data_IF_460474213702
#
_entry.id   IF_460474213702
#
_cell.length_a   1.000
_cell.length_b   1.000
_cell.length_c   1.000
_cell.angle_alpha   90.00
_cell.angle_beta   90.00
_cell.angle_gamma   90.00
#
_symmetry.space_group_name_H-M   'P 1'
#
loop_
_entity.id
_entity.type
_entity.pdbx_description
1 polymer ?
#
# COMPACT_ATOMS: atom_id res chain seq x y z
N UNK A 1 21.04 23.48 10.07
CA UNK A 1 20.28 21.89 9.50
C UNK A 1 18.97 21.39 9.44
N UNK A 2 18.12 22.42 10.25
CA UNK A 2 16.59 22.04 10.42
C UNK A 2 15.87 22.51 9.01
N UNK A 3 16.58 23.38 8.24
CA UNK A 3 15.73 24.21 6.88
C UNK A 3 16.02 23.05 5.72
N UNK A 4 16.81 22.17 6.04
CA UNK A 4 17.08 21.05 4.58
C UNK A 4 16.28 20.23 5.29
N UNK A 5 15.65 19.70 6.22
CA UNK A 5 14.79 18.91 6.68
C UNK A 5 13.62 19.15 6.55
N UNK A 6 12.95 20.52 6.48
CA UNK A 6 11.92 20.76 5.78
C UNK A 6 11.65 20.51 4.85
N UNK A 7 12.54 21.26 4.24
CA UNK A 7 12.62 21.34 2.60
C UNK A 7 12.51 19.94 1.58
N UNK A 8 13.25 18.85 2.74
CA UNK A 8 12.81 17.41 2.02
C UNK A 8 11.50 16.86 1.95
N UNK A 9 10.71 17.23 3.39
CA UNK A 9 9.11 17.18 3.83
C UNK A 9 8.39 17.93 2.76
N UNK A 10 8.80 18.90 2.38
CA UNK A 10 7.48 19.64 1.71
C UNK A 10 7.98 19.29 0.15
N UNK A 11 9.28 18.67 -0.39
CA UNK A 11 9.58 18.29 -1.47
C UNK A 11 8.20 16.84 -1.72
N UNK A 12 8.52 16.47 -0.61
CA UNK A 12 8.17 14.45 -0.71
C UNK A 12 6.63 14.82 -0.88
N UNK A 13 5.85 15.87 0.47
CA UNK A 13 4.20 15.84 0.03
C UNK A 13 3.89 16.77 -1.36
N UNK A 14 5.13 17.51 -2.00
CA UNK A 14 4.37 18.02 -3.28
C UNK A 14 4.60 16.95 -4.72
N UNK A 15 5.94 16.00 -4.00
CA UNK A 15 5.57 14.81 -5.30
C UNK A 15 3.92 13.76 -5.13
N UNK A 16 3.61 13.57 -3.89
CA UNK A 16 2.46 12.70 -3.38
C UNK A 16 1.78 13.33 -3.84
N UNK A 17 1.10 14.77 -4.35
CA UNK A 17 -0.08 15.36 -4.96
C UNK A 17 0.38 15.45 -5.95
N UNK A 18 0.90 15.14 -6.70
CA UNK A 18 1.07 15.03 -7.93
C UNK A 18 1.09 14.00 -8.91
N UNK A 19 1.97 13.35 -8.18
CA UNK A 19 1.53 11.77 -8.74
C UNK A 19 0.53 11.01 -8.67
N UNK A 20 -0.77 11.60 -7.30
CA UNK A 20 -1.69 10.85 -7.81
C UNK A 20 -3.03 10.97 -8.65
N UNK A 21 -2.75 11.92 -9.10
CA UNK A 21 -3.70 12.76 -10.15
C UNK A 21 -3.93 12.44 -11.27
N UNK A 22 -3.04 11.39 -11.77
CA UNK A 22 -3.54 10.32 -12.96
C UNK A 22 -4.28 9.26 -12.84
N UNK A 23 -4.35 8.55 -11.89
CA UNK A 23 -5.48 7.40 -11.08
C UNK A 23 -6.64 7.55 -11.03
N UNK A 24 -7.51 8.70 -11.68
CA UNK A 24 -8.83 8.95 -11.16
C UNK A 24 -9.42 7.67 -12.41
N UNK A 25 -10.58 6.95 -11.28
CA UNK A 25 -11.55 6.06 -11.90
C UNK A 25 -12.70 7.25 -11.69
N UNK A 26 -13.51 7.28 -13.13
CA UNK A 26 -15.39 7.36 -12.97
C UNK A 26 -15.44 6.29 -13.98
N UNK A 27 -16.84 6.05 -13.28
CA UNK A 27 -16.92 4.74 -14.24
C UNK A 27 -18.09 4.78 -14.99
N UNK A 28 -17.63 5.27 -16.24
CA UNK A 28 -18.72 5.59 -17.29
C UNK A 28 -19.10 4.24 -17.54
N UNK A 29 -19.75 3.66 -17.42
CA UNK A 29 -21.34 3.88 -18.30
C UNK A 29 -22.42 4.45 -17.53
N UNK A 30 -21.96 5.21 -16.20
CA UNK A 30 -23.10 5.65 -15.40
C UNK A 30 -22.59 7.08 -14.59
N UNK A 31 -20.95 7.05 -14.51
CA UNK A 31 -20.34 8.29 -13.67
C UNK A 31 -20.72 8.20 -12.14
N UNK A 32 -20.91 7.41 -11.98
CA UNK A 32 -21.38 6.68 -10.41
C UNK A 32 -19.90 6.19 -10.00
N UNK A 33 -19.75 7.26 -9.15
CA UNK A 33 -18.60 7.25 -8.43
C UNK A 33 -18.71 5.98 -6.86
N UNK A 34 -17.67 4.98 -7.07
CA UNK A 34 -17.93 3.28 -6.09
C UNK A 34 -18.15 3.76 -4.66
N UNK A 35 -19.51 4.55 -4.21
CA UNK A 35 -19.02 4.34 -2.59
C UNK A 35 -18.39 3.29 -1.48
N UNK A 36 -17.86 4.09 -0.59
CA UNK A 36 -17.14 3.45 0.43
C UNK A 36 -17.38 1.83 0.78
N UNK A 37 -18.94 1.76 0.82
CA UNK A 37 -19.76 0.81 1.07
C UNK A 37 -19.61 -0.58 0.19
N UNK A 38 -19.90 -0.16 -1.10
CA UNK A 38 -20.15 -0.75 -2.21
C UNK A 38 -18.55 -1.34 -2.18
N UNK A 39 -17.12 -0.87 -1.95
CA UNK A 39 -15.95 -1.27 -2.59
C UNK A 39 -15.80 -2.35 -0.84
N UNK A 40 -15.96 -1.87 0.34
CA UNK A 40 -15.67 -2.55 1.19
C UNK A 40 -16.50 -4.29 1.29
N UNK A 41 -17.98 -4.14 0.57
CA UNK A 41 -18.81 -5.29 0.02
C UNK A 41 -17.85 -6.11 -0.47
N UNK A 42 -17.54 -5.66 -1.63
CA UNK A 42 -16.30 -6.25 -3.07
C UNK A 42 -15.17 -6.68 -2.68
N UNK A 43 -14.47 -6.08 -1.40
CA UNK A 43 -13.64 -6.52 -0.68
C UNK A 43 -13.45 -7.82 0.47
N UNK A 44 -14.69 -7.90 0.89
CA UNK A 44 -15.34 -8.49 1.83
C UNK A 44 -15.41 -10.16 0.93
N UNK A 45 -15.50 -10.08 -0.15
CA UNK A 45 -15.66 -11.00 -1.12
C UNK A 45 -14.36 -11.68 -1.75
N UNK A 46 -13.50 -11.01 -1.56
CA UNK A 46 -11.67 -11.66 -2.03
C UNK A 46 -11.59 -12.40 -1.12
N UNK A 47 -11.28 -13.38 -2.33
CA UNK A 47 -10.61 -15.12 -1.87
C UNK A 47 -9.55 -14.55 -1.94
N UNK A 48 -8.22 -14.42 -0.79
CA UNK A 48 -6.84 -14.58 -1.07
C UNK A 48 -6.22 -15.72 -0.80
N UNK A 49 -6.99 -16.95 -0.48
CA UNK A 49 -6.47 -17.96 0.57
C UNK A 49 -5.42 -18.54 -0.42
N UNK A 50 -5.39 -18.28 -1.79
CA UNK A 50 -4.15 -19.02 -2.48
C UNK A 50 -3.10 -18.25 -2.45
N UNK A 51 -2.82 -17.28 -2.03
CA UNK A 51 -1.58 -16.23 -1.90
C UNK A 51 -1.14 -17.07 -1.21
N UNK A 52 0.75 -17.06 -1.61
CA UNK A 52 1.49 -18.03 -0.30
C UNK A 52 1.51 -17.06 0.58
N UNK A 53 1.26 -16.95 1.34
CA UNK A 53 1.35 -16.07 2.99
C UNK A 53 2.12 -16.74 4.05
N UNK A 54 2.55 -18.03 3.31
CA UNK A 54 3.34 -18.71 4.19
C UNK A 54 4.88 -18.70 4.39
N UNK A 55 5.19 -18.04 2.35
CA UNK A 55 6.81 -17.42 2.53
C UNK A 55 6.55 -16.08 2.58
N UNK A 56 6.64 -14.94 3.49
CA UNK A 56 6.89 -13.55 3.15
C UNK A 56 8.46 -13.14 3.47
N UNK A 57 9.33 -13.96 3.79
CA UNK A 57 10.49 -13.78 3.26
C UNK A 57 11.23 -13.00 1.63
N UNK A 58 9.91 -13.28 0.70
CA UNK A 58 10.30 -12.85 -0.58
C UNK A 58 9.18 -12.77 -1.63
N UNK A 59 8.68 -12.46 -2.12
CA UNK A 59 7.97 -11.99 -3.35
C UNK A 59 6.65 -11.38 -3.30
N UNK A 60 7.13 -10.29 -2.51
CA UNK A 60 6.18 -9.20 -1.83
C UNK A 60 5.72 -8.25 -3.35
N UNK A 61 5.89 -8.44 -4.80
CA UNK A 61 5.54 -7.79 -5.74
C UNK A 61 4.61 -9.15 -6.26
N UNK A 62 5.15 -10.23 -6.34
CA UNK A 62 4.19 -11.29 -7.07
C UNK A 62 2.67 -11.02 -6.48
N UNK A 63 2.69 -10.82 -4.88
CA UNK A 63 1.30 -10.65 -4.17
C UNK A 63 0.75 -9.46 -4.44
N UNK A 64 1.33 -8.48 -4.83
CA UNK A 64 0.59 -7.02 -5.25
C UNK A 64 0.28 -7.14 -6.36
N UNK A 65 0.97 -7.68 -7.22
CA UNK A 65 0.14 -7.95 -8.64
C UNK A 65 -1.13 -8.59 -8.69
N UNK A 66 -1.19 -9.80 -7.69
CA UNK A 66 -2.02 -11.06 -8.07
C UNK A 66 -3.05 -10.26 -7.34
N UNK A 67 -2.91 -9.66 -6.10
CA UNK A 67 -4.00 -8.64 -5.41
C UNK A 67 -4.72 -7.37 -6.53
N UNK A 68 -3.85 -6.94 -7.08
CA UNK A 68 -4.02 -5.98 -8.38
C UNK A 68 -5.06 -6.65 -9.28
N UNK A 69 -4.87 -8.08 -10.28
CA UNK A 69 -5.55 -8.17 -10.92
C UNK A 69 -6.82 -9.03 -10.15
N UNK A 70 -6.92 -9.91 -9.09
CA UNK A 70 -8.25 -9.55 -8.83
C UNK A 70 -8.86 -8.54 -8.26
N UNK A 71 -8.34 -7.59 -7.90
CA UNK A 71 -9.13 -5.99 -7.69
C UNK A 71 -9.85 -5.45 -9.33
N UNK A 72 -9.15 -5.56 -9.68
CA UNK A 72 -9.40 -5.54 -11.68
C UNK A 72 -10.55 -6.34 -11.89
N UNK A 73 -10.65 -7.69 -11.47
CA UNK A 73 -11.91 -8.66 -11.43
C UNK A 73 -13.07 -7.89 -11.07
N UNK A 74 -13.29 -7.35 -10.10
CA UNK A 74 -14.25 -6.30 -9.27
C UNK A 74 -14.27 -4.95 -9.55
N UNK A 75 -13.52 -4.29 -10.75
CA UNK A 75 -13.59 -3.44 -11.11
C UNK A 75 -13.18 -2.41 -10.07
N UNK A 76 -12.16 -2.76 -9.26
CA UNK A 76 -11.40 -1.79 -8.45
C UNK A 76 -10.29 -1.50 -8.85
N UNK A 77 -9.92 -0.30 -8.84
CA UNK A 77 -8.64 0.74 -9.86
C UNK A 77 -7.92 0.35 -8.29
N UNK A 78 -6.58 0.03 -8.74
CA UNK A 78 -5.21 0.04 -8.06
C UNK A 78 -3.97 0.33 -8.84
N UNK A 79 -3.39 1.26 -7.21
CA UNK A 79 -1.85 1.20 -7.82
C UNK A 79 -0.91 0.59 -6.89
N UNK A 80 0.12 0.40 -7.25
CA UNK A 80 1.65 -0.02 -6.56
C UNK A 80 1.68 0.74 -5.15
N UNK A 81 2.05 0.62 -4.32
CA UNK A 81 2.67 1.57 -3.37
C UNK A 81 3.62 0.42 -2.64
N UNK A 82 4.87 1.51 -2.58
CA UNK A 82 6.20 0.46 -2.27
C UNK A 82 7.08 1.73 -1.26
N UNK A 83 7.48 0.52 -0.67
CA UNK A 83 8.03 1.38 0.69
C UNK A 83 9.74 0.80 0.69
N UNK A 84 10.34 1.25 1.01
CA UNK A 84 12.25 0.86 0.47
C UNK A 84 12.73 1.26 1.66
N UNK A 85 13.91 0.34 2.20
CA UNK A 85 15.12 0.92 2.89
C UNK A 85 15.99 2.13 2.79
N UNK A 86 16.47 2.27 3.95
CA UNK A 86 17.39 3.50 3.67
C UNK A 86 18.53 2.53 2.61
N UNK A 87 19.48 3.75 1.58
CA UNK A 87 20.62 2.83 0.97
C UNK A 87 21.28 1.90 1.72
N UNK A 88 21.44 1.72 2.94
CA UNK A 88 22.06 0.74 3.80
C UNK A 88 21.02 -0.36 4.52
N UNK A 89 20.67 -0.86 3.61
CA UNK A 89 20.16 -2.24 4.07
C UNK A 89 19.56 -2.95 5.57
N UNK A 90 21.18 -2.96 5.77
CA UNK A 90 21.57 -3.97 6.87
C UNK A 90 21.23 -2.88 8.01
N UNK A 91 21.57 -1.43 8.06
CA UNK A 91 20.71 -0.94 9.29
C UNK A 91 19.65 -0.80 9.29
N UNK A 92 18.99 -0.47 8.37
CA UNK A 92 17.52 0.16 8.02
C UNK A 92 16.70 -0.78 7.29
N UNK A 93 16.17 -2.29 7.61
CA UNK A 93 15.32 -2.62 6.72
C UNK A 93 14.13 -2.12 6.86
N UNK A 94 12.90 -2.62 6.28
CA UNK A 94 11.92 -2.67 6.07
C UNK A 94 11.84 -3.83 7.03
N UNK A 95 10.81 -4.01 8.49
CA UNK A 95 10.89 -4.84 9.42
C UNK A 95 9.21 -5.20 9.65
N UNK A 96 8.74 -6.10 9.42
CA UNK A 96 7.27 -7.36 9.71
C UNK A 96 7.63 -7.42 11.59
N UNK A 97 6.83 -7.57 12.23
CA UNK A 97 6.80 -8.53 13.69
C UNK A 97 5.84 -9.04 13.08
N UNK A 98 5.90 -10.37 13.21
CA UNK A 98 4.34 -11.28 12.62
C UNK A 98 3.50 -11.84 14.08
N UNK A 99 2.69 -12.26 14.02
CA UNK A 99 1.82 -12.20 15.35
C UNK A 99 2.37 -13.49 16.20
N UNK A 100 3.98 -14.75 15.97
CA UNK A 100 4.49 -15.02 16.63
C UNK A 100 5.72 -14.73 17.26
N UNK A 101 6.17 -13.36 17.06
CA UNK A 101 7.25 -12.65 17.53
C UNK A 101 8.02 -12.59 16.39
N UNK A 102 8.23 -13.58 15.07
CA UNK A 102 9.08 -13.64 14.18
C UNK A 102 8.91 -12.35 13.55
N UNK A 103 10.91 -11.72 13.20
CA UNK A 103 10.71 -10.51 11.79
C UNK A 103 11.32 -10.74 11.24
N UNK A 104 10.68 -10.14 10.34
CA UNK A 104 10.82 -10.36 8.71
C UNK A 104 11.27 -9.07 8.16
N UNK A 105 12.84 -9.22 7.57
CA UNK A 105 13.12 -7.79 7.00
C UNK A 105 13.70 -7.85 5.52
N UNK A 106 12.84 -6.69 4.98
CA UNK A 106 13.05 -6.16 3.44
C UNK A 106 13.73 -5.12 2.89
N UNK A 107 14.74 -5.30 2.07
CA UNK A 107 15.04 -4.34 0.86
C UNK A 107 13.80 -3.06 0.43
N UNK A 108 12.34 -4.07 0.10
CA UNK A 108 11.87 -2.83 -0.31
C UNK A 108 10.48 -4.13 -0.02
N UNK A 109 8.92 -3.61 0.64
CA UNK A 109 7.60 -4.02 0.44
C UNK A 109 6.98 -3.25 -0.14
N UNK A 110 5.80 -4.27 -1.17
CA UNK A 110 5.38 -3.29 -1.78
C UNK A 110 3.63 -4.18 -1.54
N UNK A 111 2.53 -2.93 -1.61
CA UNK A 111 1.47 -3.82 -2.14
C UNK A 111 0.61 -3.00 -2.67
N UNK A 112 -1.08 -3.39 -3.53
CA UNK A 112 -1.52 -2.42 -4.29
C UNK A 112 -2.03 -1.28 -2.49
N UNK A 113 -2.41 -0.08 -3.58
CA UNK A 113 -3.18 0.75 -2.97
C UNK A 113 -4.52 1.15 -3.95
N UNK A 114 -5.41 1.23 -3.10
CA UNK A 114 -6.83 2.07 -3.55
C UNK A 114 -7.02 3.29 -2.80
N UNK A 115 -8.01 4.06 -3.67
CA UNK A 115 -8.69 5.13 -3.09
C UNK A 115 -10.07 5.32 -2.96
N UNK A 116 -11.18 6.25 -2.25
CA UNK A 116 -12.34 5.67 -2.26
C UNK A 116 -12.38 7.49 -2.12
N UNK A 117 -13.65 7.83 -3.12
CA UNK A 117 -14.41 9.04 -2.20
C UNK A 117 -13.71 10.73 -2.72
N UNK A 118 -14.81 11.59 -3.10
CA UNK A 118 -14.57 12.39 -4.31
C UNK A 118 -14.05 13.69 -3.73
N UNK A 119 -14.18 13.71 -2.46
CA UNK A 119 -14.52 14.96 -1.13
C UNK A 119 -12.89 14.86 -0.23
N UNK A 120 -13.13 13.49 0.39
CA UNK A 120 -12.03 13.24 1.34
C UNK A 120 -11.02 12.10 0.76
N UNK A 121 -10.03 11.94 -0.07
CA UNK A 121 -9.99 10.99 -0.51
C UNK A 121 -8.66 10.37 0.21
N UNK A 122 -9.55 8.83 0.37
CA UNK A 122 -8.67 7.93 1.69
C UNK A 122 -8.19 6.68 0.80
N UNK A 123 -6.33 6.64 1.41
CA UNK A 123 -5.59 5.57 0.67
C UNK A 123 -6.03 4.52 1.45
N UNK A 124 -6.16 3.77 1.15
CA UNK A 124 -6.43 2.10 1.67
C UNK A 124 -5.25 1.06 0.93
N UNK A 125 -4.18 0.47 1.88
CA UNK A 125 -3.18 -0.58 1.33
C UNK A 125 -3.93 -2.42 1.92
N UNK A 126 -4.10 -2.94 0.50
CA UNK A 126 -4.63 -4.38 0.58
C UNK A 126 -3.04 -5.29 0.84
N UNK A 127 -2.84 -5.69 2.06
CA UNK A 127 -1.58 -6.50 2.73
C UNK A 127 -2.25 -7.52 3.42
N UNK A 128 -2.34 -8.43 2.97
CA UNK A 128 -2.81 -9.84 3.91
C UNK A 128 -1.96 -10.33 4.34
N UNK A 129 -0.19 -9.81 3.91
CA UNK A 129 0.86 -10.59 4.39
C UNK A 129 1.45 -9.46 5.76
N UNK A 130 0.68 -8.36 5.63
CA UNK A 130 1.07 -7.55 7.32
C UNK A 130 0.00 -7.68 8.12
N UNK A 131 -1.27 -8.02 7.45
CA UNK A 131 -2.66 -8.32 8.39
C UNK A 131 -3.48 -9.14 7.74
N UNK A 132 -3.53 -10.43 8.41
CA UNK A 132 -4.52 -11.58 7.94
C UNK A 132 -5.67 -11.62 8.23
N UNK A 133 -5.84 -11.20 9.43
CA UNK A 133 -6.75 -11.25 10.08
C UNK A 133 -8.09 -9.74 9.14
N UNK A 134 -7.16 -8.42 9.13
CA UNK A 134 -7.62 -7.13 8.74
C UNK A 134 -6.59 -6.61 7.36
N UNK A 135 -6.93 -7.02 6.31
CA UNK A 135 -6.05 -7.01 5.37
C UNK A 135 -6.33 -5.76 4.48
N UNK A 136 -7.42 -5.03 4.78
CA UNK A 136 -7.31 -3.70 4.32
C UNK A 136 -6.96 -2.72 5.58
N UNK A 137 -5.87 -2.05 5.36
CA UNK A 137 -5.39 -0.98 6.21
C UNK A 137 -5.04 0.75 5.73
N UNK A 138 -5.03 1.04 6.08
CA UNK A 138 -4.82 2.97 6.12
C UNK A 138 -3.13 2.83 5.26
N UNK A 139 -3.16 3.80 5.00
CA UNK A 139 -1.65 3.43 4.30
C UNK A 139 -0.56 3.66 6.21
N UNK A 140 -1.16 5.08 6.40
CA UNK A 140 -0.16 4.82 8.11
C UNK A 140 -0.26 4.22 8.66
N UNK A 141 -1.37 2.79 8.94
CA UNK A 141 -1.64 1.61 9.33
C UNK A 141 -0.26 0.69 8.79
N UNK A 142 -0.34 0.71 7.66
CA UNK A 142 0.37 -0.07 7.25
C UNK A 142 1.77 0.62 7.31
N UNK A 143 2.50 1.77 7.17
CA UNK A 143 3.96 2.11 7.28
C UNK A 143 4.02 1.85 8.61
N UNK A 144 3.20 2.23 9.50
CA UNK A 144 3.45 1.44 11.12
C UNK A 144 3.90 0.55 11.32
N UNK A 145 3.08 -0.44 11.28
CA UNK A 145 3.38 -2.11 11.02
C UNK A 145 5.00 -2.55 10.53
N UNK A 146 5.38 -1.74 9.11
CA UNK A 146 6.69 -2.35 8.92
C UNK A 146 7.66 -1.35 9.85
N UNK A 147 7.57 -0.89 10.24
CA UNK A 147 8.53 -0.55 11.62
C UNK A 147 9.94 0.47 10.96
N UNK A 148 9.22 1.28 9.59
CA UNK A 148 10.59 1.73 8.91
C UNK A 148 12.05 2.62 9.73
N UNK A 149 12.72 2.22 10.05
CA UNK A 149 13.82 3.23 10.47
C UNK A 149 13.97 4.39 9.69
N UNK A 150 14.51 5.08 10.34
CA UNK A 150 14.67 6.65 9.56
C UNK A 150 15.39 6.81 8.21
N UNK A 151 14.97 7.28 7.29
CA UNK A 151 15.49 7.46 6.32
C UNK A 151 14.70 6.70 4.36
N UNK A 152 13.28 6.80 5.09
CA UNK A 152 12.67 5.58 3.75
C UNK A 152 12.24 6.41 2.89
N UNK A 153 11.46 6.01 1.42
CA UNK A 153 10.89 7.16 0.90
C UNK A 153 9.43 5.78 0.21
N UNK A 154 8.05 6.29 0.12
CA UNK A 154 7.26 5.94 -0.26
C UNK A 154 6.98 6.25 -1.87
N UNK A 155 7.16 5.14 -2.15
CA UNK A 155 7.06 5.14 -4.32
C UNK A 155 5.75 5.04 -4.44
N UNK A 156 5.18 5.10 -5.54
CA UNK A 156 4.14 5.17 -6.37
C UNK A 156 3.92 4.58 -7.83
N UNK A 157 3.64 3.53 -8.09
CA UNK A 157 3.88 2.88 -9.79
C UNK A 157 2.27 2.77 -9.86
N UNK A 158 1.80 3.07 -10.90
CA UNK A 158 0.61 2.59 -12.05
C UNK A 158 0.36 2.52 -13.58
#
# INVERSE_FOLDING_TARGET
>A
MLERILLFYLCIIARHTASLKGYYYDDTESGQELSYSKVLERLSNLNLNFLPLKHLENNCYSRAYFISMILATYRIPSILVYIHSSLNYDQDPVVLTTESGKEIKWRYHVAPLISFGSKTRSYFVIDPAVSSRHPILTQNEWIYKLRPKSGLYVQYYG
#
